data_IF_905709148548
#
_entry.id   IF_905709148548
#
_cell.length_a   1.000
_cell.length_b   1.000
_cell.length_c   1.000
_cell.angle_alpha   90.00
_cell.angle_beta   90.00
_cell.angle_gamma   90.00
#
_symmetry.space_group_name_H-M   'P 1'
#
loop_
_entity.id
_entity.type
_entity.pdbx_description
1 polymer ?
#
# COMPACT_ATOMS: atom_id res chain seq x y z
N UNK A 1 -1.05 -2.21 -10.51
CA UNK A 1 0.02 -3.45 -10.75
C UNK A 1 -0.25 -4.19 -9.62
N UNK A 2 -0.22 -5.78 -9.27
CA UNK A 2 0.24 -6.42 -8.42
C UNK A 2 1.13 -6.66 -7.93
N UNK A 3 0.54 -7.55 -6.39
CA UNK A 3 1.95 -7.31 -5.93
C UNK A 3 3.27 -7.94 -6.18
N UNK A 4 3.01 -9.03 -7.31
CA UNK A 4 4.20 -9.63 -7.41
C UNK A 4 5.23 -8.92 -8.97
N UNK A 5 4.26 -7.95 -9.81
CA UNK A 5 4.23 -7.07 -10.83
C UNK A 5 5.24 -6.08 -10.08
N UNK A 6 4.95 -5.60 -8.66
CA UNK A 6 5.95 -4.45 -7.56
C UNK A 6 7.19 -5.52 -7.42
N UNK A 7 7.19 -6.67 -7.03
CA UNK A 7 8.25 -7.62 -6.61
C UNK A 7 9.03 -7.45 -7.84
N UNK A 8 8.96 -8.05 -8.98
CA UNK A 8 9.97 -8.25 -10.23
C UNK A 8 10.65 -6.91 -10.24
N UNK A 9 10.50 -5.89 -9.95
CA UNK A 9 10.67 -4.18 -10.09
C UNK A 9 11.57 -4.11 -9.34
N UNK A 10 11.02 -4.51 -8.46
CA UNK A 10 12.31 -3.12 -6.80
C UNK A 10 13.08 -3.93 -6.65
N UNK A 11 13.85 -4.65 -7.07
CA UNK A 11 15.46 -4.94 -6.82
C UNK A 11 16.33 -4.19 -7.81
N UNK A 12 15.63 -4.04 -9.01
CA UNK A 12 16.12 -2.45 -9.96
C UNK A 12 16.13 -1.09 -9.41
N UNK A 13 15.36 -1.03 -9.06
CA UNK A 13 14.62 0.31 -8.50
C UNK A 13 15.89 0.72 -6.95
N UNK A 14 15.93 -0.50 -5.88
CA UNK A 14 16.84 0.02 -5.29
C UNK A 14 17.87 -0.10 -5.53
N UNK A 15 18.10 -0.47 -5.95
CA UNK A 15 19.77 -0.27 -6.91
C UNK A 15 20.23 1.27 -7.36
N UNK A 16 19.03 1.15 -8.19
CA UNK A 16 19.25 2.32 -8.59
C UNK A 16 18.97 4.11 -8.01
N UNK A 17 18.31 3.84 -7.21
CA UNK A 17 17.55 5.10 -6.23
C UNK A 17 18.18 5.29 -4.52
N UNK A 18 19.07 4.13 -4.32
CA UNK A 18 19.40 4.35 -2.98
C UNK A 18 18.45 4.93 -1.76
N UNK A 19 17.29 4.77 -1.68
CA UNK A 19 16.13 5.85 -0.93
C UNK A 19 16.31 5.21 0.65
N UNK A 20 16.07 6.68 1.33
CA UNK A 20 16.20 6.81 2.54
C UNK A 20 14.79 5.99 2.89
N UNK A 21 13.58 6.19 2.60
CA UNK A 21 12.27 5.84 2.73
C UNK A 21 11.96 5.09 1.06
N UNK A 22 11.34 3.53 1.70
CA UNK A 22 10.67 3.20 0.76
C UNK A 22 9.50 2.79 1.35
N UNK A 23 8.18 3.55 -0.27
CA UNK A 23 6.63 3.83 0.40
C UNK A 23 6.30 2.22 -0.71
N UNK A 24 5.62 1.74 -0.06
CA UNK A 24 4.87 0.33 -0.91
C UNK A 24 3.97 0.67 -0.73
N UNK A 25 2.69 0.68 -1.51
CA UNK A 25 1.43 0.72 -2.32
C UNK A 25 1.35 -0.08 -3.11
N UNK A 26 1.11 -1.33 -3.12
CA UNK A 26 0.87 -2.42 -3.66
C UNK A 26 0.13 -3.10 -3.27
N UNK A 27 -0.87 -4.19 -3.98
CA UNK A 27 -2.25 -5.25 -3.24
C UNK A 27 -3.72 -4.60 -3.31
N UNK A 28 -4.16 -3.92 -4.08
CA UNK A 28 -5.35 -3.77 -4.50
C UNK A 28 -5.35 -4.52 -6.03
N UNK A 29 -5.00 -4.78 -6.94
CA UNK A 29 -5.23 -5.26 -8.08
C UNK A 29 -5.19 -7.06 -7.67
N UNK A 30 -4.18 -7.40 -6.34
CA UNK A 30 -4.45 -8.75 -6.18
C UNK A 30 -5.58 -9.17 -5.85
N UNK A 31 -6.14 -8.34 -4.93
CA UNK A 31 -7.65 -8.06 -4.14
C UNK A 31 -8.84 -7.95 -5.39
N UNK A 32 -8.84 -7.25 -5.86
CA UNK A 32 -9.75 -7.02 -7.08
C UNK A 32 -9.59 -8.32 -7.95
N UNK A 33 -8.67 -8.85 -8.06
CA UNK A 33 -8.89 -10.06 -9.17
C UNK A 33 -8.45 -11.52 -8.32
N UNK A 34 -9.15 -11.25 -7.05
CA UNK A 34 -9.60 -12.41 -5.72
C UNK A 34 -8.28 -13.35 -5.86
N UNK A 35 -6.75 -12.86 -5.75
CA UNK A 35 -6.04 -13.93 -5.58
C UNK A 35 -5.72 -14.04 -4.69
N UNK A 36 -4.69 -14.95 -4.23
CA UNK A 36 -4.82 -15.73 -2.72
C UNK A 36 -3.95 -14.82 -2.17
N UNK A 37 -4.78 -14.33 -1.03
CA UNK A 37 -4.16 -13.68 0.43
C UNK A 37 -2.55 -13.65 0.52
N UNK A 38 -2.75 -15.19 0.69
CA UNK A 38 -1.11 -16.06 1.44
C UNK A 38 0.12 -15.32 -0.03
N UNK A 39 -0.17 -14.65 -1.12
CA UNK A 39 0.75 -14.42 -1.84
C UNK A 39 0.67 -13.32 -2.01
N UNK A 40 -0.51 -12.45 -1.74
CA UNK A 40 0.30 -11.35 -1.95
C UNK A 40 1.15 -10.88 -0.32
N UNK A 41 0.64 -11.17 0.73
CA UNK A 41 1.26 -11.41 2.13
C UNK A 41 3.00 -11.32 2.14
N UNK A 42 3.48 -12.58 1.03
CA UNK A 42 4.57 -13.07 0.42
C UNK A 42 5.39 -12.21 -0.08
N UNK A 43 4.59 -11.63 -1.05
CA UNK A 43 5.46 -10.77 -1.76
C UNK A 43 5.67 -9.12 -1.03
N UNK A 44 4.46 -8.80 -0.21
CA UNK A 44 4.54 -7.64 0.37
C UNK A 44 6.14 -7.94 1.58
N UNK A 45 6.03 -8.95 2.07
CA UNK A 45 7.38 -9.40 3.11
C UNK A 45 8.47 -9.39 2.70
N UNK A 46 8.63 -10.05 0.78
CA UNK A 46 9.75 -9.57 0.58
C UNK A 46 10.24 -8.31 0.12
N UNK A 47 9.20 -7.63 -0.41
CA UNK A 47 9.76 -6.29 -0.81
C UNK A 47 10.06 -5.45 0.28
N UNK A 48 9.59 -5.35 1.76
CA UNK A 48 9.89 -4.88 3.04
C UNK A 48 10.89 -5.79 3.34
N UNK A 49 11.41 -7.29 3.42
CA UNK A 49 12.74 -7.05 3.43
C UNK A 49 14.17 -6.65 2.75
N UNK A 50 13.71 -6.36 1.24
CA UNK A 50 14.63 -6.02 0.44
C UNK A 50 14.60 -4.58 0.52
N UNK A 51 13.84 -3.66 0.60
CA UNK A 51 14.07 -2.59 1.40
C UNK A 51 15.21 -2.40 2.53
N UNK A 52 14.09 -3.04 3.68
CA UNK A 52 15.29 -2.95 4.72
C UNK A 52 16.77 -3.32 4.79
N UNK A 53 16.99 -4.15 4.12
CA UNK A 53 18.47 -4.62 3.53
C UNK A 53 19.33 -3.72 3.35
N UNK A 54 18.97 -3.29 2.66
CA UNK A 54 19.74 -1.55 2.16
C UNK A 54 19.26 -0.92 2.83
N UNK A 55 18.62 -0.29 4.36
CA UNK A 55 19.35 0.43 5.28
C UNK A 55 17.96 0.80 5.43
N UNK A 56 16.56 1.18 4.05
CA UNK A 56 15.45 2.26 3.91
C UNK A 56 14.58 1.73 5.37
N UNK A 57 14.12 2.83 5.63
CA UNK A 57 13.22 2.64 6.34
C UNK A 57 11.65 2.43 5.25
N UNK A 58 10.73 1.59 5.62
CA UNK A 58 9.74 1.45 4.75
C UNK A 58 8.08 1.90 5.72
N UNK A 59 7.83 2.64 4.43
CA UNK A 59 5.81 2.93 4.80
C UNK A 59 5.22 1.76 4.02
N UNK A 60 4.24 1.21 4.68
CA UNK A 60 3.03 0.93 3.68
C UNK A 60 2.07 1.24 4.07
N UNK A 61 1.50 1.11 2.81
CA UNK A 61 -0.10 2.00 2.39
C UNK A 61 -0.78 0.84 2.43
N UNK A 62 -2.14 0.67 3.00
CA UNK A 62 -2.85 -0.45 2.98
C UNK A 62 -4.17 0.11 1.87
N UNK A 63 -5.08 -0.97 1.78
CA UNK A 63 -6.22 -0.58 0.33
C UNK A 63 -7.24 -1.44 1.43
N UNK A 64 -8.18 -1.32 0.70
CA UNK A 64 -9.66 -1.99 1.12
C UNK A 64 -10.55 -2.23 0.21
N UNK A 65 -10.86 -3.50 -0.35
CA UNK A 65 -11.99 -4.03 -1.36
C UNK A 65 -13.15 -3.78 -0.75
N UNK A 66 -14.11 -3.51 -1.72
CA UNK A 66 -15.49 -3.46 -2.14
C UNK A 66 -16.05 -4.97 -1.25
N UNK A 67 -17.34 -4.77 -0.57
CA UNK A 67 -17.67 -5.79 0.34
C UNK A 67 -18.46 -6.99 -0.24
N UNK A 68 -18.62 -6.48 -2.02
CA UNK A 68 -18.64 -7.72 -2.60
C UNK A 68 -17.84 -9.13 -3.23
N UNK A 69 -17.24 -8.65 -2.22
CA UNK A 69 -15.66 -9.54 -2.43
C UNK A 69 -15.85 -10.79 -0.94
N UNK A 70 -17.00 -10.45 -0.43
CA UNK A 70 -17.07 -11.52 1.29
C UNK A 70 -16.42 -10.91 2.49
N UNK A 71 -16.64 -10.43 3.51
CA UNK A 71 -16.42 -10.13 4.72
C UNK A 71 -15.06 -11.03 5.19
N UNK A 72 -14.93 -12.21 4.87
CA UNK A 72 -13.70 -13.03 5.01
C UNK A 72 -12.46 -12.09 4.60
N UNK A 73 -12.74 -12.76 2.97
CA UNK A 73 -11.82 -12.07 2.18
C UNK A 73 -11.05 -10.40 2.30
N UNK A 74 -12.38 -9.56 2.42
CA UNK A 74 -11.67 -8.20 2.68
C UNK A 74 -11.08 -8.07 4.16
N UNK A 75 -11.69 -8.95 5.29
CA UNK A 75 -11.23 -8.46 6.29
C UNK A 75 -9.72 -9.15 6.44
N UNK A 76 -9.22 -10.19 5.93
CA UNK A 76 -7.89 -10.91 5.33
C UNK A 76 -6.90 -10.26 4.67
N UNK A 77 -7.39 -8.99 3.54
CA UNK A 77 -6.85 -8.30 2.70
C UNK A 77 -6.58 -7.22 3.30
N UNK A 78 -7.28 -6.36 4.21
CA UNK A 78 -6.94 -5.11 4.91
C UNK A 78 -5.83 -5.49 6.43
N UNK A 79 -5.78 -6.93 6.98
CA UNK A 79 -5.37 -7.47 8.27
C UNK A 79 -3.83 -7.34 7.60
N UNK A 80 -3.44 -7.97 6.42
CA UNK A 80 -2.45 -8.04 6.16
C UNK A 80 -1.53 -7.09 5.90
N UNK A 81 -1.87 -5.63 5.81
CA UNK A 81 -1.27 -4.05 5.77
C UNK A 81 -0.79 -4.21 7.15
N UNK A 82 -1.40 -4.38 7.94
CA UNK A 82 -1.51 -4.10 10.19
C UNK A 82 -0.58 -5.41 10.55
N UNK A 83 -0.77 -6.30 10.06
CA UNK A 83 0.01 -7.71 10.63
C UNK A 83 1.81 -7.13 10.49
N UNK A 84 1.70 -7.26 8.91
CA UNK A 84 3.50 -6.99 7.93
C UNK A 84 4.08 -5.76 8.85
N UNK A 85 3.01 -5.03 9.22
CA UNK A 85 3.73 -3.89 9.86
C UNK A 85 3.94 -3.88 11.14
N UNK A 86 2.89 -4.57 12.03
CA UNK A 86 3.47 -4.93 13.16
C UNK A 86 4.72 -5.74 13.34
N UNK A 87 4.80 -6.83 11.98
CA UNK A 87 5.95 -7.96 12.49
C UNK A 87 7.49 -7.29 12.10
N UNK A 88 7.21 -6.64 11.29
CA UNK A 88 8.50 -6.25 10.62
C UNK A 88 8.50 -4.53 11.79
N UNK A 89 8.10 -4.30 12.30
CA UNK A 89 7.96 -2.50 13.25
C UNK A 89 8.09 -1.51 12.22
N UNK A 90 7.19 -1.50 11.12
CA UNK A 90 7.42 -0.26 10.11
C UNK A 90 6.21 0.73 10.17
N UNK A 91 6.24 1.53 9.97
CA UNK A 91 5.01 2.62 9.64
C UNK A 91 3.93 1.95 8.55
N UNK A 92 3.04 2.20 9.14
CA UNK A 92 1.50 2.02 7.99
C UNK A 92 0.64 2.78 8.33
N UNK A 93 0.18 3.27 6.87
CA UNK A 93 -1.39 3.40 6.78
C UNK A 93 -2.50 2.57 5.69
N UNK A 94 -3.08 2.12 6.90
CA UNK A 94 -4.55 1.55 6.94
C UNK A 94 -5.07 1.64 5.49
N UNK A 95 -5.14 2.91 5.16
CA UNK A 95 -6.39 2.91 4.39
C UNK A 95 -5.63 4.15 3.53
N UNK A 96 -5.13 4.40 1.98
CA UNK A 96 -5.04 5.20 1.34
C UNK A 96 -6.31 6.13 0.96
N UNK A 97 -7.58 5.72 0.72
CA UNK A 97 -8.62 6.21 0.48
C UNK A 97 -9.66 6.81 1.14
N UNK A 98 -9.37 6.83 2.76
CA UNK A 98 -9.75 7.29 3.29
C UNK A 98 -10.73 9.07 3.07
N UNK A 99 -12.13 9.06 3.34
CA UNK A 99 -12.80 9.94 3.07
C UNK A 99 -12.68 10.71 1.65
N UNK A 100 -11.51 9.64 0.81
CA UNK A 100 -11.85 9.94 -0.33
C UNK A 100 -13.19 8.94 -1.37
N UNK A 101 -13.00 7.76 -1.12
CA UNK A 101 -13.92 6.85 -2.10
C UNK A 101 -15.07 6.88 -1.99
N UNK A 102 -15.76 8.06 -0.78
CA UNK A 102 -16.80 8.12 -0.68
C UNK A 102 -17.69 9.33 -1.51
N UNK A 103 -16.74 10.32 -2.03
CA UNK A 103 -16.95 11.47 -2.71
C UNK A 103 -16.67 11.39 -4.31
N UNK A 104 -18.18 10.90 -5.34
CA UNK A 104 -18.50 10.66 -6.17
C UNK A 104 -17.66 12.53 -7.11
N UNK A 105 -17.55 13.14 -6.93
CA UNK A 105 -16.66 14.44 -7.24
C UNK A 105 -15.06 13.95 -7.23
N UNK A 106 -15.01 13.38 -6.60
CA UNK A 106 -12.81 12.61 -6.29
C UNK A 106 -12.88 12.19 -7.07
N UNK A 107 -13.25 10.89 -7.46
CA UNK A 107 -13.27 9.57 -8.51
C UNK A 107 -13.48 10.17 -9.88
N UNK A 108 -12.71 9.03 -10.25
CA UNK A 108 -13.18 9.20 -12.07
C UNK A 108 -14.13 8.73 -12.35
N UNK A 109 -14.61 8.21 -13.63
CA UNK A 109 -15.59 7.90 -14.33
C UNK A 109 -15.80 6.00 -13.65
N UNK A 110 -14.57 5.47 -13.71
CA UNK A 110 -15.23 4.04 -13.20
C UNK A 110 -15.23 4.03 -11.78
N UNK A 111 -15.43 5.01 -10.70
CA UNK A 111 -15.51 4.87 -9.32
C UNK A 111 -14.48 4.10 -8.52
N UNK A 112 -13.37 3.93 -8.90
CA UNK A 112 -11.98 3.12 -8.46
C UNK A 112 -10.66 4.12 -8.14
N UNK A 113 -10.70 4.89 -9.36
CA UNK A 113 -9.67 5.98 -9.07
C UNK A 113 -10.22 7.79 -8.82
N UNK A 114 -8.67 7.95 -7.75
CA UNK A 114 -9.43 9.22 -7.51
C UNK A 114 -9.02 10.31 -8.39
N UNK A 115 -9.52 11.21 -8.94
CA UNK A 115 -9.00 12.68 -9.80
C UNK A 115 -7.94 13.52 -9.41
N UNK A 116 -7.71 14.28 -9.86
CA UNK A 116 -6.74 15.45 -9.36
C UNK A 116 -7.49 15.99 -8.54
N UNK A 117 -8.57 16.48 -8.22
CA UNK A 117 -9.15 17.29 -7.01
C UNK A 117 -9.05 16.50 -5.68
N UNK A 118 -8.57 15.04 -5.86
CA UNK A 118 -8.55 14.32 -4.83
C UNK A 118 -7.53 14.51 -4.15
N UNK A 119 -6.21 14.57 -4.64
CA UNK A 119 -4.69 14.42 -4.97
C UNK A 119 -4.30 15.19 -3.36
N UNK A 120 -4.82 16.31 -2.78
CA UNK A 120 -4.57 17.38 -2.06
C UNK A 120 -5.00 16.39 -0.46
N UNK A 121 -5.88 15.70 -0.69
CA UNK A 121 -6.10 14.76 0.40
C UNK A 121 -5.91 13.67 0.62
N UNK A 122 -5.45 12.72 -0.46
CA UNK A 122 -4.90 11.51 -0.90
C UNK A 122 -2.91 12.38 0.40
N UNK A 123 -2.73 13.21 -0.23
CA UNK A 123 -1.52 13.79 0.61
C UNK A 123 -1.68 13.76 2.06
N UNK A 124 -2.83 14.74 2.23
CA UNK A 124 -3.33 14.58 3.82
C UNK A 124 -3.72 12.97 4.88
N UNK A 125 -3.99 12.28 4.07
CA UNK A 125 -3.69 10.90 4.44
C UNK A 125 -2.64 10.30 4.90
N UNK A 126 -1.30 10.65 3.85
CA UNK A 126 -0.02 10.15 3.76
C UNK A 126 0.92 10.65 4.52
N UNK A 127 1.05 11.69 5.20
CA UNK A 127 1.77 12.80 5.66
C UNK A 127 1.51 12.78 6.93
N UNK A 128 0.82 11.90 8.00
CA UNK A 128 0.98 11.79 9.56
C UNK A 128 1.91 10.57 9.36
N UNK A 129 1.74 9.53 8.23
CA UNK A 129 2.42 8.15 8.41
C UNK A 129 3.58 8.54 8.13
N UNK A 130 3.91 9.59 7.05
CA UNK A 130 5.25 10.12 6.46
C UNK A 130 5.93 10.80 7.33
N UNK A 131 6.01 12.28 7.76
CA UNK A 131 6.63 12.95 7.94
C UNK A 131 7.64 12.51 9.12
N UNK A 132 6.89 11.87 10.20
CA UNK A 132 7.41 10.98 11.51
C UNK A 132 9.27 10.91 10.76
N UNK A 133 9.05 10.04 9.36
CA UNK A 133 10.21 9.10 9.33
C UNK A 133 11.52 9.90 8.22
N UNK A 134 10.24 11.13 8.17
CA UNK A 134 11.56 12.20 7.47
C UNK A 134 12.71 13.16 8.08
N UNK A 135 12.09 13.54 9.35
CA UNK A 135 13.01 13.95 10.00
C UNK A 135 13.90 13.38 11.38
N UNK A 136 14.30 12.00 10.50
CA UNK A 136 15.65 11.36 11.39
C UNK A 136 16.49 11.63 10.87
#
# INVERSE_FOLDING_TARGET
ETTAGGLSRLGPALAQHQAAIVIIELGANDGLRGLPLTQMRDNLQKMITAAKSRGADVLLIGMRLPPNYGPRYTRGFQNIYLELAKENSIAVLPFLLEGVSEKREWMQADNLHPNAAAQPRLLENVWPSLLPQLKK
#
